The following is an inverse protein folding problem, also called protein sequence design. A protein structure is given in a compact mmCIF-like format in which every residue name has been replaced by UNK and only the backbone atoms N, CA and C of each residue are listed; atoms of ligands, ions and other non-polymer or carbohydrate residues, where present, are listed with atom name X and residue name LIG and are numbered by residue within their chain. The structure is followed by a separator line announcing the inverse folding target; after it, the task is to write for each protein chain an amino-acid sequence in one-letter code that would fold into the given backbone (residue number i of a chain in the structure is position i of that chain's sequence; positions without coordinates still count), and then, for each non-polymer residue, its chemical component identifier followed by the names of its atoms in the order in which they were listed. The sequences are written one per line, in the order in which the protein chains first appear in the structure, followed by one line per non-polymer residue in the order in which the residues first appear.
data_IF_420896510880
#
_entry.id   IF_420896510880
#
_cell.length_a   1.000
_cell.length_b   1.000
_cell.length_c   1.000
_cell.angle_alpha   90.00
_cell.angle_beta   90.00
_cell.angle_gamma   90.00
#
_symmetry.space_group_name_H-M   'P 1'
#
loop_
_entity.id
_entity.type
_entity.pdbx_description
1 polymer ?
#
# COMPACT_ATOMS: atom_id res chain seq x y z
N UNK A 1 -16.17 14.63 23.36
CA UNK A 1 -15.25 14.93 22.23
C UNK A 1 -15.09 13.43 22.02
N UNK A 2 -15.36 13.79 20.07
CA UNK A 2 -15.12 12.25 19.25
C UNK A 2 -13.52 12.82 18.69
N UNK A 3 -12.53 12.09 19.22
CA UNK A 3 -11.24 12.06 18.11
C UNK A 3 -10.94 10.81 17.44
N UNK A 4 -10.77 11.66 15.93
CA UNK A 4 -10.68 10.55 15.00
C UNK A 4 -9.72 10.77 14.38
N UNK A 5 -8.67 9.85 14.16
CA UNK A 5 -7.63 9.25 13.57
C UNK A 5 -7.31 8.55 12.34
N UNK A 6 -7.02 9.39 11.09
CA UNK A 6 -6.95 9.13 9.69
C UNK A 6 -5.73 8.56 9.37
N UNK A 7 -5.78 7.67 8.66
CA UNK A 7 -4.41 7.12 7.57
C UNK A 7 -4.89 7.34 6.39
N UNK A 8 -3.55 6.89 5.50
CA UNK A 8 -3.98 6.41 4.46
C UNK A 8 -2.82 5.22 3.96
N UNK A 9 -2.97 4.00 3.44
CA UNK A 9 -2.29 3.36 2.75
C UNK A 9 -1.97 2.64 1.40
N UNK A 10 -0.93 2.53 0.53
CA UNK A 10 -0.83 2.16 -0.53
C UNK A 10 -1.31 0.56 -0.51
N UNK A 11 -1.92 -0.21 -0.63
CA UNK A 11 -1.86 -1.68 -0.35
C UNK A 11 -1.68 -2.69 -2.38
N UNK A 12 -0.70 -3.49 -1.97
CA UNK A 12 -0.74 -4.06 -3.59
C UNK A 12 0.40 -5.58 -3.51
N UNK A 13 0.17 -6.26 -4.34
CA UNK A 13 1.19 -7.21 -4.58
C UNK A 13 2.50 -7.18 -5.64
N UNK A 14 3.37 -6.59 -4.07
CA UNK A 14 4.66 -5.83 -4.51
C UNK A 14 5.49 -7.24 -5.01
N UNK A 15 6.07 -7.40 -6.14
CA UNK A 15 6.73 -9.15 -6.95
C UNK A 15 8.59 -8.23 -6.37
N UNK A 16 8.86 -9.18 -4.98
CA UNK A 16 10.06 -9.62 -4.59
C UNK A 16 11.31 -9.62 -5.68
N UNK A 17 12.24 -9.34 -5.28
CA UNK A 17 13.46 -10.34 -6.22
C UNK A 17 13.52 -11.81 -5.25
N UNK A 18 13.60 -12.22 -6.37
CA UNK A 18 14.21 -13.98 -6.16
C UNK A 18 15.22 -14.38 -6.11
N UNK A 19 15.29 -14.85 -5.56
CA UNK A 19 17.09 -15.75 -5.16
C UNK A 19 16.90 -16.85 -6.48
N UNK A 20 17.75 -16.33 -7.13
CA UNK A 20 18.29 -17.38 -8.42
C UNK A 20 19.48 -18.10 -8.63
N UNK A 21 19.42 -19.08 -8.87
CA UNK A 21 21.15 -19.57 -9.11
C UNK A 21 21.75 -19.56 -10.52
N UNK A 22 22.98 -18.91 -10.48
CA UNK A 22 23.71 -18.27 -11.88
C UNK A 22 24.88 -19.32 -11.84
N UNK A 23 25.47 -19.75 -12.81
CA UNK A 23 26.73 -20.25 -13.45
C UNK A 23 27.85 -19.28 -12.34
N UNK A 24 28.54 -19.87 -11.81
CA UNK A 24 29.72 -19.42 -11.16
C UNK A 24 30.83 -18.56 -12.28
N UNK A 25 30.95 -17.53 -11.72
CA UNK A 25 31.57 -16.11 -12.13
C UNK A 25 30.31 -15.43 -12.80
N UNK A 26 29.19 -15.69 -12.87
CA UNK A 26 28.74 -14.78 -13.55
C UNK A 26 27.58 -13.50 -13.07
N UNK A 27 27.77 -12.69 -13.04
CA UNK A 27 26.33 -11.38 -12.11
C UNK A 27 24.96 -11.47 -12.97
N UNK A 28 23.98 -12.50 -12.16
CA UNK A 28 22.37 -12.13 -12.52
C UNK A 28 22.12 -10.90 -11.71
N UNK A 29 21.73 -10.14 -12.79
CA UNK A 29 20.69 -8.72 -12.49
C UNK A 29 19.60 -9.37 -13.14
N UNK A 30 19.13 -9.70 -12.15
CA UNK A 30 17.03 -9.65 -12.36
C UNK A 30 16.71 -8.44 -11.87
N UNK A 31 15.94 -7.63 -12.21
CA UNK A 31 14.98 -6.66 -11.59
C UNK A 31 13.85 -6.87 -11.41
N UNK A 32 13.52 -6.54 -10.12
CA UNK A 32 12.18 -6.79 -9.39
C UNK A 32 10.84 -6.92 -10.68
N UNK A 33 9.86 -7.37 -10.67
CA UNK A 33 9.28 -7.02 -12.19
C UNK A 33 8.21 -5.73 -11.20
N UNK A 34 8.12 -4.66 -11.87
CA UNK A 34 7.60 -3.63 -11.31
C UNK A 34 6.05 -2.92 -11.83
N UNK A 35 5.07 -4.55 -12.75
CA UNK A 35 4.35 -4.57 -13.08
C UNK A 35 2.98 -5.32 -12.17
N UNK A 36 2.97 -4.68 -11.02
CA UNK A 36 2.44 -4.88 -9.99
C UNK A 36 0.68 -3.85 -9.89
N UNK A 37 -0.45 -4.40 -9.84
CA UNK A 37 -1.58 -3.03 -9.42
C UNK A 37 -1.70 -2.97 -7.89
N UNK A 38 -2.27 -1.76 -7.67
CA UNK A 38 -2.12 -1.46 -6.19
C UNK A 38 -2.71 -0.87 -5.59
N UNK A 39 -4.22 -0.69 -4.88
CA UNK A 39 -4.98 0.14 -4.86
C UNK A 39 -4.53 1.51 -3.28
N UNK A 40 -5.36 2.25 -3.30
CA UNK A 40 -4.74 3.08 -2.03
C UNK A 40 -6.24 3.06 -0.74
N UNK A 41 -6.06 2.76 0.27
CA UNK A 41 -6.47 2.37 1.25
C UNK A 41 -6.60 4.05 2.34
N UNK A 42 -8.28 4.45 2.65
CA UNK A 42 -7.82 5.35 3.39
C UNK A 42 -8.96 5.14 4.06
N UNK A 43 -8.24 5.03 5.48
CA UNK A 43 -9.25 4.60 6.78
C UNK A 43 -8.98 5.76 7.97
N UNK A 44 -10.29 5.93 8.82
CA UNK A 44 -10.28 6.54 9.88
C UNK A 44 -11.02 5.85 10.54
N UNK A 45 -10.15 5.93 12.34
CA UNK A 45 -10.70 5.02 13.46
C UNK A 45 -11.17 6.11 14.50
N UNK A 46 -11.99 5.86 15.04
CA UNK A 46 -12.40 6.26 16.94
C UNK A 46 -12.13 5.61 17.69
N UNK A 47 -10.98 5.91 18.42
CA UNK A 47 -10.42 4.67 19.35
C UNK A 47 -11.16 4.39 20.54
N UNK A 48 -12.08 5.55 20.86
CA UNK A 48 -13.12 5.88 22.03
C UNK A 48 -14.47 4.69 21.68
N UNK A 49 -14.78 4.95 20.71
CA UNK A 49 -16.01 3.96 20.37
C UNK A 49 -15.31 2.59 19.48
N UNK A 50 -14.29 2.54 19.35
CA UNK A 50 -13.74 1.27 18.76
C UNK A 50 -14.15 1.16 17.12
N UNK A 51 -14.70 2.05 16.71
CA UNK A 51 -15.34 1.81 15.19
C UNK A 51 -14.67 3.01 14.47
N UNK A 52 -14.35 2.00 12.87
CA UNK A 52 -13.46 3.06 11.93
C UNK A 52 -14.17 2.73 10.30
N UNK A 53 -14.43 3.48 9.99
CA UNK A 53 -14.52 3.69 8.06
C UNK A 53 -12.97 3.44 6.91
N UNK A 54 -13.76 2.59 6.14
CA UNK A 54 -12.17 3.10 5.18
C UNK A 54 -12.73 2.70 3.52
N UNK A 55 -12.24 3.26 3.03
CA UNK A 55 -12.37 3.74 1.30
C UNK A 55 -10.87 2.86 0.52
N UNK A 56 -11.50 2.33 -0.26
CA UNK A 56 -10.68 1.21 -1.37
C UNK A 56 -10.55 1.92 -2.20
N UNK A 57 -9.40 2.72 -3.30
CA UNK A 57 -9.58 3.68 -4.47
C UNK A 57 -8.40 3.11 -5.12
N UNK A 58 -8.63 3.02 -6.68
CA UNK A 58 -7.36 2.79 -7.80
C UNK A 58 -6.59 4.01 -7.65
N UNK A 59 -6.45 5.26 -7.15
CA UNK A 59 -6.03 6.27 -7.15
C UNK A 59 -5.98 7.02 -5.69
N UNK A 60 -5.05 7.56 -5.68
CA UNK A 60 -4.55 8.91 -4.37
C UNK A 60 -5.14 10.19 -5.47
N UNK A 61 -6.06 11.00 -4.80
CA UNK A 61 -6.81 12.07 -5.25
C UNK A 61 -7.06 12.77 -4.38
N UNK A 62 -6.81 14.63 -4.51
CA UNK A 62 -7.12 15.86 -3.54
C UNK A 62 -8.10 15.41 -2.93
N UNK A 63 -9.40 14.79 -3.25
CA UNK A 63 -10.88 14.54 -2.81
C UNK A 63 -10.99 13.29 -1.83
N UNK A 64 -10.18 12.17 -2.18
CA UNK A 64 -9.90 11.35 -1.39
C UNK A 64 -9.25 11.57 -0.62
N UNK A 65 -8.23 12.38 -0.59
CA UNK A 65 -7.55 12.59 0.79
C UNK A 65 -8.45 14.13 1.65
N UNK A 66 -9.27 14.07 1.71
CA UNK A 66 -9.67 15.26 1.55
C UNK A 66 -11.11 14.84 2.54
N UNK A 67 -11.29 13.30 2.69
CA UNK A 67 -12.43 12.62 3.70
C UNK A 67 -11.40 12.36 4.48
N UNK A 68 -10.81 13.45 5.17
CA UNK A 68 -9.43 13.97 6.51
C UNK A 68 -10.79 14.60 7.59
#
# INVERSE_FOLDING_TARGET
MELWFQGEARIGQKNGIVRQWARRGTRLCQPADQRYKSAYLFGAICPALGIGAALALPFADTEASRLK
#
